data_IF_198045845610
#
_entry.id   IF_198045845610
#
_cell.length_a   1.000
_cell.length_b   1.000
_cell.length_c   1.000
_cell.angle_alpha   90.00
_cell.angle_beta   90.00
_cell.angle_gamma   90.00
#
_symmetry.space_group_name_H-M   'P 1'
#
loop_
_entity.id
_entity.type
_entity.pdbx_description
1 polymer ?
#
# COMPACT_ATOMS: atom_id res chain seq x y z
N UNK A 1 0.09 20.50 -22.17
CA UNK A 1 0.29 19.24 -20.97
C UNK A 1 1.46 18.59 -21.29
N UNK A 2 2.61 18.53 -20.80
CA UNK A 2 3.84 17.74 -21.30
C UNK A 2 3.78 16.45 -21.04
N UNK A 3 3.78 15.70 -21.90
CA UNK A 3 4.20 14.18 -21.37
C UNK A 3 5.70 13.96 -21.43
N UNK A 4 5.64 13.66 -20.00
CA UNK A 4 6.87 13.56 -19.38
C UNK A 4 7.83 12.12 -20.20
N UNK A 5 9.34 12.92 -20.17
CA UNK A 5 10.08 12.37 -21.12
C UNK A 5 10.23 10.64 -20.77
N UNK A 6 10.89 9.63 -22.08
CA UNK A 6 10.52 8.11 -21.40
C UNK A 6 11.85 8.10 -19.76
N UNK A 7 12.58 8.98 -20.04
CA UNK A 7 13.56 9.06 -18.66
C UNK A 7 13.09 9.36 -17.18
N UNK A 8 12.49 10.37 -17.50
CA UNK A 8 11.11 10.56 -15.93
C UNK A 8 10.75 9.50 -15.81
N UNK A 9 9.71 8.65 -17.07
CA UNK A 9 9.13 7.61 -16.21
C UNK A 9 10.06 6.10 -16.07
N UNK A 10 11.54 6.23 -16.64
CA UNK A 10 12.39 5.15 -15.82
C UNK A 10 12.64 5.54 -14.25
N UNK A 11 12.85 6.89 -14.25
CA UNK A 11 13.29 7.45 -13.26
C UNK A 11 12.30 7.44 -11.63
N UNK A 12 10.83 7.51 -12.18
CA UNK A 12 10.06 7.26 -11.73
C UNK A 12 9.44 5.65 -10.83
N UNK A 13 9.82 4.79 -11.89
CA UNK A 13 9.40 3.47 -12.06
C UNK A 13 10.54 3.04 -10.95
N UNK A 14 11.71 3.50 -10.95
CA UNK A 14 13.05 3.36 -10.02
C UNK A 14 12.85 3.83 -8.86
N UNK A 15 11.87 5.12 -8.60
CA UNK A 15 11.74 5.44 -7.28
C UNK A 15 10.80 4.75 -6.74
N UNK A 16 9.71 4.29 -7.00
CA UNK A 16 8.61 3.51 -6.69
C UNK A 16 9.13 1.92 -6.39
N UNK A 17 10.17 0.88 -7.30
CA UNK A 17 10.82 0.20 -6.82
C UNK A 17 11.64 0.17 -5.66
N UNK A 18 12.12 1.42 -5.14
CA UNK A 18 12.76 1.70 -3.92
C UNK A 18 12.21 1.53 -2.97
N UNK A 19 10.90 2.46 -3.20
CA UNK A 19 9.73 2.36 -2.34
C UNK A 19 9.11 1.59 -1.50
N UNK A 20 8.79 0.57 -2.59
CA UNK A 20 7.91 -0.92 -2.49
C UNK A 20 8.97 -1.91 -1.39
N UNK A 21 10.16 -1.53 -1.90
CA UNK A 21 11.28 -2.88 -1.53
C UNK A 21 11.66 -2.35 0.02
N UNK A 22 11.47 -1.10 0.16
CA UNK A 22 12.22 -0.06 1.75
C UNK A 22 11.94 -0.82 3.00
N UNK A 23 10.77 -1.56 3.31
CA UNK A 23 10.19 -1.73 4.32
C UNK A 23 10.77 -3.32 5.00
N UNK A 24 10.62 -4.21 3.42
CA UNK A 24 11.70 -5.42 3.33
C UNK A 24 12.76 -5.13 3.57
N UNK A 25 13.51 -4.07 3.35
CA UNK A 25 14.94 -3.87 3.60
C UNK A 25 15.36 -3.54 4.79
N UNK A 26 14.60 -2.50 5.33
CA UNK A 26 14.51 -2.56 7.09
C UNK A 26 13.67 -3.85 7.49
N UNK A 27 13.08 -4.55 7.70
CA UNK A 27 12.74 -6.10 8.31
C UNK A 27 14.30 -6.48 8.22
N UNK A 28 14.84 -7.03 7.01
CA UNK A 28 15.91 -7.74 6.96
C UNK A 28 17.38 -6.97 7.80
N UNK A 29 17.29 -5.84 7.94
CA UNK A 29 18.01 -4.92 8.35
C UNK A 29 18.27 -5.57 9.97
N UNK A 30 17.04 -5.68 10.53
CA UNK A 30 16.49 -5.41 12.04
C UNK A 30 16.78 -6.93 12.41
N UNK A 31 16.58 -7.50 11.41
CA UNK A 31 16.89 -9.29 12.03
C UNK A 31 18.69 -9.64 11.77
N UNK A 32 19.15 -8.91 10.95
CA UNK A 32 20.76 -9.24 10.83
C UNK A 32 21.57 -8.58 12.42
N UNK A 33 20.39 -7.07 12.63
CA UNK A 33 21.54 -6.68 13.88
C UNK A 33 20.72 -7.50 15.18
N UNK A 34 19.93 -8.13 15.16
CA UNK A 34 19.54 -8.85 16.43
C UNK A 34 20.03 -10.08 16.75
N UNK A 35 20.69 -10.44 15.59
CA UNK A 35 22.13 -11.63 15.48
C UNK A 35 22.93 -11.35 16.29
N UNK A 36 23.91 -10.29 16.23
CA UNK A 36 25.02 -9.55 16.66
C UNK A 36 24.85 -8.97 18.10
N UNK A 37 25.22 -9.84 18.92
CA UNK A 37 25.42 -9.57 20.40
C UNK A 37 27.57 -8.75 20.25
N UNK A 38 26.83 -7.62 20.19
CA UNK A 38 28.34 -6.83 20.82
C UNK A 38 28.81 -5.36 20.03
N UNK A 39 27.37 -4.65 19.24
CA UNK A 39 27.08 -3.62 18.38
C UNK A 39 26.83 -2.47 18.89
N UNK A 40 26.98 -1.11 19.53
CA UNK A 40 26.91 0.13 19.93
C UNK A 40 25.45 0.35 19.29
N UNK A 41 24.77 0.71 20.09
CA UNK A 41 23.00 1.15 20.08
C UNK A 41 22.90 2.19 19.47
N UNK A 42 24.00 2.48 18.80
CA UNK A 42 24.17 4.12 17.95
C UNK A 42 24.41 3.97 16.41
N UNK A 43 23.55 3.10 15.43
CA UNK A 43 23.85 3.12 14.30
C UNK A 43 22.47 3.21 13.46
N UNK A 44 22.33 4.75 12.78
CA UNK A 44 21.56 4.85 11.85
C UNK A 44 20.13 4.89 12.07
N UNK A 45 19.56 6.57 11.42
CA UNK A 45 18.15 6.18 11.08
C UNK A 45 17.37 5.22 9.93
N UNK A 46 17.61 3.63 10.60
CA UNK A 46 16.66 2.89 9.89
C UNK A 46 15.81 2.69 10.64
N UNK A 47 14.53 3.16 10.21
CA UNK A 47 13.29 3.48 10.78
C UNK A 47 13.11 1.69 10.96
N UNK A 48 12.11 1.34 12.20
CA UNK A 48 11.68 -0.02 12.54
C UNK A 48 11.30 -0.51 11.42
N UNK A 49 11.07 -1.44 10.55
CA UNK A 49 10.18 -2.11 9.74
C UNK A 49 8.58 -2.04 10.53
N UNK A 50 7.89 -2.42 9.64
CA UNK A 50 6.79 -2.55 10.08
C UNK A 50 5.97 -4.09 9.41
N UNK A 51 5.33 -4.50 10.47
CA UNK A 51 5.08 -5.82 9.72
C UNK A 51 3.60 -6.03 9.80
N UNK A 52 2.81 -4.83 10.08
CA UNK A 52 1.41 -4.90 9.49
C UNK A 52 0.93 -4.27 8.53
N UNK A 53 -0.21 -4.38 7.85
CA UNK A 53 -0.67 -3.71 6.97
C UNK A 53 -1.74 -2.55 7.27
N UNK A 54 -1.28 -1.43 7.40
CA UNK A 54 -2.25 -0.15 7.41
C UNK A 54 -1.24 0.99 7.08
N UNK A 55 -1.78 2.09 8.10
CA UNK A 55 -0.98 3.28 8.24
C UNK A 55 -1.61 4.51 8.99
N UNK A 56 -0.48 4.81 10.09
CA UNK A 56 -0.88 5.67 11.05
C UNK A 56 -2.10 6.64 10.58
N UNK A 57 -2.19 7.27 9.36
CA UNK A 57 -3.35 8.16 9.49
C UNK A 57 -4.49 7.98 8.36
N UNK A 58 -5.65 8.45 8.80
CA UNK A 58 -6.63 8.16 7.64
C UNK A 58 -6.02 9.00 6.29
N UNK A 59 -6.33 8.12 5.06
CA UNK A 59 -5.77 9.03 3.68
C UNK A 59 -7.74 8.40 2.78
N UNK A 60 -7.54 9.33 1.63
CA UNK A 60 -9.00 9.10 0.76
C UNK A 60 -8.18 8.81 -0.20
N UNK A 61 -9.15 8.15 -0.84
CA UNK A 61 -9.54 7.72 -2.51
C UNK A 61 -10.42 8.78 -3.08
N UNK A 62 -10.22 9.44 -3.62
CA UNK A 62 -10.98 11.20 -4.09
C UNK A 62 -11.86 11.62 -2.46
N UNK A 63 -13.19 11.87 -2.50
CA UNK A 63 -13.68 11.93 -1.05
C UNK A 63 -14.08 10.63 -0.25
N UNK A 64 -13.68 9.27 -0.15
CA UNK A 64 -14.14 8.53 0.22
C UNK A 64 -12.84 8.43 1.63
N UNK A 65 -13.02 8.58 2.73
CA UNK A 65 -12.15 7.96 3.90
C UNK A 65 -11.72 6.82 3.66
N UNK A 66 -10.58 6.27 3.88
CA UNK A 66 -10.19 5.01 3.87
C UNK A 66 -10.07 4.76 5.08
N UNK A 67 -10.09 3.54 5.59
CA UNK A 67 -9.63 3.18 7.07
C UNK A 67 -8.14 1.87 7.16
N UNK A 68 -7.48 3.11 7.72
CA UNK A 68 -5.96 2.67 7.49
C UNK A 68 -5.74 1.80 8.99
N UNK A 69 -6.57 0.77 9.28
CA UNK A 69 -6.15 0.07 11.14
C UNK A 69 -5.76 -0.80 10.69
N UNK A 70 -4.18 -1.16 11.82
CA UNK A 70 -3.54 -1.77 11.53
C UNK A 70 -3.69 -3.07 11.34
N UNK A 71 -3.42 -3.94 10.66
CA UNK A 71 -3.76 -5.42 10.20
C UNK A 71 -3.05 -6.16 10.31
N UNK A 72 -2.67 -7.64 11.22
CA UNK A 72 -1.64 -8.51 10.81
C UNK A 72 -1.70 -9.61 9.45
N UNK A 73 -3.44 -9.08 8.84
CA UNK A 73 -3.50 -9.86 7.43
C UNK A 73 -3.50 -9.53 6.43
N UNK A 74 -3.16 -9.90 5.47
CA UNK A 74 -3.08 -9.10 4.33
C UNK A 74 -4.58 -8.77 3.84
N UNK A 75 -5.29 -10.29 3.92
CA UNK A 75 -6.54 -10.67 3.13
C UNK A 75 -7.51 -10.01 4.28
N UNK A 76 -7.98 -10.24 5.37
CA UNK A 76 -8.55 -9.29 6.21
C UNK A 76 -8.18 -7.67 6.11
N UNK A 77 -7.34 -7.45 5.80
CA UNK A 77 -6.74 -5.87 5.58
C UNK A 77 -7.86 -5.76 4.11
N UNK A 78 -7.11 -6.28 3.48
CA UNK A 78 -7.91 -5.49 1.93
C UNK A 78 -9.32 -5.91 1.60
N UNK A 79 -9.90 -7.02 2.02
CA UNK A 79 -11.40 -7.69 1.72
C UNK A 79 -12.07 -6.17 2.69
N UNK A 80 -11.86 -6.27 3.92
CA UNK A 80 -12.37 -5.32 4.67
C UNK A 80 -12.21 -3.74 4.62
N UNK A 81 -11.02 -3.39 5.04
CA UNK A 81 -10.70 -1.99 4.59
C UNK A 81 -10.57 -1.40 3.57
N UNK A 82 -10.83 -2.09 2.25
CA UNK A 82 -10.70 -1.68 1.11
C UNK A 82 -11.73 -1.93 0.23
N UNK A 83 -12.23 -3.47 -0.21
CA UNK A 83 -13.91 -3.54 -1.02
C UNK A 83 -14.91 -3.75 -0.34
N UNK A 84 -14.58 -3.92 1.37
CA UNK A 84 -16.01 -4.05 1.81
C UNK A 84 -16.23 -2.44 1.98
N UNK A 85 -15.66 -1.84 2.43
CA UNK A 85 -16.24 0.05 2.25
C UNK A 85 -16.93 0.27 1.16
N UNK A 86 -16.32 0.18 0.18
CA UNK A 86 -16.98 0.06 -1.33
C UNK A 86 -18.49 -0.69 -1.69
N UNK A 87 -18.03 -1.71 -1.20
CA UNK A 87 -19.48 -2.43 -1.24
C UNK A 87 -20.49 -1.89 -0.62
N UNK A 88 -20.08 -1.42 0.83
CA UNK A 88 -21.08 -0.79 1.65
C UNK A 88 -21.65 0.45 1.13
N UNK A 89 -20.62 1.28 0.59
CA UNK A 89 -21.29 2.52 -0.21
C UNK A 89 -22.21 2.26 -1.37
N UNK A 90 -22.14 1.29 -2.15
CA UNK A 90 -23.18 1.28 -2.96
C UNK A 90 -24.82 0.65 -2.30
N UNK A 91 -24.24 -0.70 -1.81
CA UNK A 91 -25.68 -0.96 -0.85
C UNK A 91 -26.50 0.25 -0.39
N UNK A 92 -25.55 0.83 0.67
CA UNK A 92 -26.68 2.05 0.96
C UNK A 92 -27.02 2.90 0.51
N UNK A 93 -26.39 3.21 -1.06
CA UNK A 93 -27.04 3.96 -2.00
C UNK A 93 -28.24 2.85 -2.81
N UNK A 94 -28.70 2.02 -2.03
CA UNK A 94 -29.26 1.01 -2.85
C UNK A 94 -29.48 -0.42 -4.09
N UNK A 95 -27.81 0.00 -4.17
CA UNK A 95 -27.54 -1.21 -5.21
C UNK A 95 -27.93 -2.83 -4.63
N UNK A 96 -28.64 -3.47 -5.37
CA UNK A 96 -29.00 -4.63 -4.95
C UNK A 96 -27.95 -5.69 -5.59
N UNK A 97 -27.67 -5.58 -6.37
CA UNK A 97 -27.01 -6.26 -7.21
C UNK A 97 -25.22 -6.67 -6.99
N UNK A 98 -25.06 -5.10 -6.36
CA UNK A 98 -23.91 -5.76 -4.80
C UNK A 98 -24.52 -6.07 -3.77
N UNK A 99 -25.36 -5.79 -3.12
CA UNK A 99 -26.10 -6.62 -1.60
C UNK A 99 -25.98 -7.93 -2.24
N UNK A 100 -26.67 -8.48 -3.22
CA UNK A 100 -26.61 -10.31 -3.09
C UNK A 100 -24.86 -10.83 -4.02
N UNK A 101 -24.52 -9.67 -4.71
CA UNK A 101 -23.11 -10.48 -4.92
C UNK A 101 -22.15 -10.32 -3.96
N UNK A 102 -21.95 -9.36 -3.14
CA UNK A 102 -21.12 -9.63 -1.74
C UNK A 102 -20.89 -10.78 -0.94
N UNK A 103 -21.50 -11.51 -0.50
CA UNK A 103 -21.62 -12.79 0.32
C UNK A 103 -20.21 -13.69 -0.51
N UNK A 104 -20.65 -13.67 -2.21
CA UNK A 104 -19.90 -14.65 -2.92
C UNK A 104 -18.58 -14.11 -3.32
N UNK A 105 -18.37 -12.80 -3.43
CA UNK A 105 -17.78 -11.27 -3.75
C UNK A 105 -16.35 -12.16 -2.46
N UNK A 106 -17.19 -11.51 -1.06
CA UNK A 106 -16.25 -11.31 -0.20
C UNK A 106 -15.53 -12.67 -0.03
N UNK A 107 -15.75 -13.78 -0.24
CA UNK A 107 -15.55 -14.91 -0.17
C UNK A 107 -14.47 -15.46 -0.97
N UNK A 108 -14.50 -15.28 -2.07
CA UNK A 108 -13.92 -15.28 -3.74
C UNK A 108 -12.27 -14.53 -3.45
N UNK A 109 -12.63 -13.33 -3.04
CA UNK A 109 -11.79 -12.22 -2.91
C UNK A 109 -10.82 -12.67 -1.44
N UNK A 110 -11.25 -13.11 -0.19
CA UNK A 110 -10.58 -13.42 0.69
C UNK A 110 -9.55 -14.99 0.12
N UNK A 111 -10.37 -15.96 -0.56
CA UNK A 111 -9.75 -17.25 -0.79
C UNK A 111 -8.52 -16.79 -1.50
N UNK A 112 -8.71 -15.98 -2.64
CA UNK A 112 -7.96 -15.34 -3.88
C UNK A 112 -6.56 -14.91 -2.99
N UNK A 113 -6.89 -13.93 -1.67
CA UNK A 113 -5.74 -12.93 -1.04
C UNK A 113 -5.59 -14.12 -0.18
N UNK A 114 -5.64 -15.04 0.27
CA UNK A 114 -5.37 -16.02 1.55
C UNK A 114 -4.31 -17.10 0.64
N UNK A 115 -4.45 -17.27 -0.30
CA UNK A 115 -3.23 -17.85 -1.36
C UNK A 115 -1.88 -17.51 -1.30
N UNK A 116 -1.74 -15.77 -1.15
CA UNK A 116 -0.81 -15.15 -1.76
C UNK A 116 -0.22 -15.20 0.04
N UNK A 117 1.01 -15.89 -0.34
CA UNK A 117 1.93 -16.27 1.00
C UNK A 117 3.11 -15.57 0.97
N UNK A 118 3.90 -15.25 2.05
CA UNK A 118 4.73 -14.21 2.54
C UNK A 118 4.45 -12.94 1.41
N UNK A 119 3.09 -12.02 1.75
CA UNK A 119 3.33 -10.88 1.75
C UNK A 119 3.92 -10.12 2.37
N UNK A 120 5.10 -9.24 1.53
CA UNK A 120 5.40 -8.10 3.02
C UNK A 120 4.64 -6.72 2.97
N UNK A 121 4.38 -6.07 4.34
CA UNK A 121 3.62 -4.69 3.93
C UNK A 121 4.63 -3.86 3.19
N UNK A 122 4.17 -3.15 2.47
CA UNK A 122 4.95 -1.97 1.41
C UNK A 122 4.28 -0.81 1.56
N UNK A 123 5.24 0.60 1.39
CA UNK A 123 4.61 1.82 1.56
C UNK A 123 4.25 1.85 0.10
N UNK A 124 2.82 2.11 -0.42
CA UNK A 124 1.99 2.11 -1.55
C UNK A 124 1.49 3.88 -1.91
N UNK A 125 1.93 4.18 -3.35
CA UNK A 125 1.37 6.07 -3.62
C UNK A 125 -0.03 5.63 -3.17
N UNK A 126 -1.09 4.50 -3.11
CA UNK A 126 -2.18 4.59 -3.61
C UNK A 126 -3.13 4.73 -4.65
N UNK A 127 -2.74 5.97 -5.24
CA UNK A 127 -3.61 5.97 -6.30
C UNK A 127 -2.68 6.44 -7.69
N UNK A 128 -1.92 5.65 -8.10
CA UNK A 128 -0.98 5.76 -9.16
C UNK A 128 -1.48 5.57 -10.60
N UNK A 129 -1.43 6.44 -11.39
CA UNK A 129 -2.31 6.61 -12.66
C UNK A 129 -2.11 7.08 -13.67
N UNK A 130 -1.94 7.46 -14.97
CA UNK A 130 -1.53 8.10 -15.83
C UNK A 130 -1.83 9.87 -15.64
N UNK A 131 -2.94 10.08 -14.98
CA UNK A 131 -3.33 12.03 -14.21
C UNK A 131 -2.20 11.77 -13.15
N UNK A 132 -2.06 10.91 -12.31
CA UNK A 132 -1.36 11.07 -11.16
C UNK A 132 -0.07 11.33 -11.05
N UNK A 133 0.91 11.32 -12.26
CA UNK A 133 2.00 11.69 -11.83
C UNK A 133 2.25 13.02 -13.13
N UNK A 134 3.60 13.51 -12.52
CA UNK A 134 3.89 14.46 -13.81
C UNK A 134 5.72 14.29 -14.21
N UNK A 135 5.72 15.18 -14.88
CA UNK A 135 7.32 15.73 -14.88
C UNK A 135 7.54 17.08 -15.19
N UNK A 136 8.53 17.59 -13.64
CA UNK A 136 8.99 18.76 -13.21
C UNK A 136 10.28 18.69 -13.78
N UNK A 137 11.00 20.05 -14.09
CA UNK A 137 12.37 20.07 -14.38
C UNK A 137 13.32 20.08 -13.18
N UNK A 138 12.98 19.08 -12.76
CA UNK A 138 13.72 18.35 -11.50
C UNK A 138 13.37 17.22 -11.21
N UNK A 139 12.82 16.37 -12.18
CA UNK A 139 12.57 14.88 -12.43
C UNK A 139 11.01 15.01 -11.75
N UNK A 140 10.63 13.32 -11.75
CA UNK A 140 8.91 13.15 -11.74
C UNK A 140 8.65 13.56 -10.39
N UNK A 141 7.26 13.88 -10.23
CA UNK A 141 6.92 14.63 -9.28
C UNK A 141 5.56 13.47 -9.16
N UNK A 142 5.22 13.19 -8.27
CA UNK A 142 4.19 12.02 -7.05
C UNK A 142 3.26 13.44 -6.42
N UNK A 143 1.54 13.12 -6.99
CA UNK A 143 0.53 13.89 -6.65
C UNK A 143 -0.35 12.64 -5.45
N UNK A 144 -0.66 13.11 -4.25
CA UNK A 144 -1.61 12.73 -3.00
C UNK A 144 -0.97 11.84 -2.06
N UNK A 145 -1.77 12.55 -1.35
CA UNK A 145 -2.33 11.44 -0.07
C UNK A 145 -3.01 11.72 0.46
#
# INVERSE_FOLDING_TARGET
MGGGNRQDLVQLGSQLARMHKHNEDCLKAAEHSEGFVGGDYKTGNYKQGVNQFGFHTTTCCGFIPQNNEWSDDWASFFVRNRLKLQADLLIEKGDRDMREAWPELERKATDILASCKGVTPALVHGDLWGGNWASCDSGPGKFSL
#
